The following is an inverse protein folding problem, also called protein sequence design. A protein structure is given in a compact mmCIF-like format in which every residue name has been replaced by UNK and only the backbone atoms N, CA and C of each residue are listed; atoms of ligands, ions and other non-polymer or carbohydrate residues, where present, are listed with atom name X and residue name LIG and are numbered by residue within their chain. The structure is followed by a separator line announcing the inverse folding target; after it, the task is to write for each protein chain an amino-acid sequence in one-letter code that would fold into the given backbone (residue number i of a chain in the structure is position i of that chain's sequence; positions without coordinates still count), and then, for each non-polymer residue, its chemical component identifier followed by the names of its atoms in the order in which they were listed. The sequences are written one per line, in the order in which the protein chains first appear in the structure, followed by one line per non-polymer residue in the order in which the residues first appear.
data_IF_002789017330
#
_entry.id   IF_002789017330
#
_cell.length_a   1.000
_cell.length_b   1.000
_cell.length_c   1.000
_cell.angle_alpha   90.00
_cell.angle_beta   90.00
_cell.angle_gamma   90.00
#
_symmetry.space_group_name_H-M   'P 1'
#
loop_
_entity.id
_entity.type
_entity.pdbx_description
1 polymer ?
#
# COMPACT_ATOMS: atom_id res chain seq x y z
N UNK A 1 37.95 19.45 89.56
CA UNK A 1 36.69 20.06 89.31
C UNK A 1 35.95 19.64 88.28
N UNK A 2 35.23 18.76 88.12
CA UNK A 2 34.64 18.20 87.36
C UNK A 2 32.69 18.06 87.50
N UNK A 3 32.39 18.76 85.98
CA UNK A 3 31.07 18.92 86.29
C UNK A 3 30.53 17.92 84.82
N UNK A 4 30.01 16.80 85.09
CA UNK A 4 29.31 16.19 83.96
C UNK A 4 27.36 16.93 83.68
N UNK A 5 27.84 17.49 82.29
CA UNK A 5 26.06 17.62 82.09
C UNK A 5 25.97 16.24 81.34
N UNK A 6 24.72 15.74 81.62
CA UNK A 6 23.88 14.44 80.97
C UNK A 6 22.75 15.06 80.19
N UNK A 7 23.35 14.74 78.86
CA UNK A 7 22.11 14.70 77.69
C UNK A 7 20.99 13.77 77.47
N UNK A 8 19.70 13.72 77.87
CA UNK A 8 18.56 13.13 77.39
C UNK A 8 18.57 13.45 76.03
N UNK A 9 18.43 11.94 75.01
CA UNK A 9 18.67 12.02 73.89
C UNK A 9 16.70 11.45 73.50
N UNK A 10 15.95 12.01 73.01
CA UNK A 10 14.53 11.40 72.66
C UNK A 10 14.55 10.92 71.28
N UNK A 11 14.39 9.89 71.26
CA UNK A 11 14.11 9.20 69.67
C UNK A 11 12.72 9.68 69.76
N UNK A 12 12.82 10.55 68.32
CA UNK A 12 11.29 10.74 67.68
C UNK A 12 11.36 9.95 66.88
N UNK A 13 10.35 8.64 66.71
CA UNK A 13 10.46 7.92 65.30
C UNK A 13 9.89 8.36 64.25
N UNK A 14 10.32 8.52 63.37
CA UNK A 14 10.04 9.01 61.87
C UNK A 14 9.50 8.13 61.71
N UNK A 15 7.83 7.73 61.26
CA UNK A 15 7.43 7.34 60.26
C UNK A 15 7.51 7.52 59.14
N UNK A 16 8.09 6.50 58.08
CA UNK A 16 8.57 6.75 56.78
C UNK A 16 7.02 6.03 56.06
N UNK A 17 6.28 7.35 55.77
CA UNK A 17 5.07 7.09 54.99
C UNK A 17 5.64 6.49 53.53
N UNK A 18 5.93 4.88 53.10
CA UNK A 18 5.67 4.84 51.60
C UNK A 18 4.71 5.77 51.12
N UNK A 19 4.80 6.54 49.88
CA UNK A 19 3.99 6.78 49.40
C UNK A 19 4.38 5.87 48.15
N UNK A 20 3.47 5.30 47.83
CA UNK A 20 3.35 4.55 46.47
C UNK A 20 3.01 5.41 45.52
N UNK A 21 4.32 5.63 45.17
CA UNK A 21 4.31 6.67 43.81
C UNK A 21 3.28 5.33 42.86
N UNK A 22 1.78 6.24 42.82
CA UNK A 22 0.79 5.75 41.49
C UNK A 22 2.07 6.31 40.14
N UNK A 23 2.85 5.49 39.89
CA UNK A 23 3.31 6.07 38.31
C UNK A 23 2.46 6.19 37.82
N UNK A 24 2.74 7.65 37.31
CA UNK A 24 1.55 8.13 36.14
C UNK A 24 1.79 7.43 35.17
N UNK A 25 0.17 6.82 34.86
CA UNK A 25 0.41 5.57 33.57
C UNK A 25 0.85 6.79 32.28
N UNK A 26 1.61 6.63 31.78
CA UNK A 26 2.35 7.43 30.37
C UNK A 26 1.21 7.65 29.37
N UNK A 27 1.37 8.41 29.11
CA UNK A 27 0.05 8.58 27.57
C UNK A 27 0.47 7.64 26.53
N UNK A 28 -0.57 7.18 25.76
CA UNK A 28 -0.58 6.37 24.47
C UNK A 28 0.65 6.53 23.69
N UNK A 29 2.26 6.34 23.35
CA UNK A 29 2.66 6.60 22.18
C UNK A 29 2.80 5.68 20.68
N UNK A 30 2.32 6.43 19.82
CA UNK A 30 2.14 6.20 18.94
C UNK A 30 3.60 6.12 17.58
N UNK A 31 4.37 5.00 17.20
CA UNK A 31 5.12 5.01 16.44
C UNK A 31 4.86 4.62 14.63
N UNK A 32 5.11 6.27 13.64
CA UNK A 32 4.62 6.26 12.88
C UNK A 32 6.14 6.59 11.43
N UNK A 33 6.01 6.89 10.48
CA UNK A 33 6.85 7.62 9.68
C UNK A 33 6.12 8.79 9.15
N UNK A 34 7.26 10.02 9.37
CA UNK A 34 6.92 11.34 8.43
C UNK A 34 6.33 11.56 7.01
N UNK A 35 5.60 12.24 6.70
CA UNK A 35 5.55 12.49 5.25
C UNK A 35 3.90 11.81 4.88
N UNK A 36 3.45 12.17 3.89
CA UNK A 36 2.03 11.67 3.19
C UNK A 36 1.30 11.51 4.01
N UNK A 37 -0.09 11.61 3.42
CA UNK A 37 -1.50 11.52 3.93
C UNK A 37 -1.92 10.97 4.85
N UNK A 38 -1.09 9.43 5.70
CA UNK A 38 -1.23 9.05 6.82
C UNK A 38 -1.05 9.69 7.94
N UNK A 39 0.33 10.39 8.03
CA UNK A 39 0.86 11.24 8.83
C UNK A 39 -0.25 12.23 9.55
N UNK A 40 -0.70 13.54 8.21
CA UNK A 40 -1.75 14.48 8.57
C UNK A 40 -3.12 13.68 9.20
N UNK A 41 -3.52 12.69 8.58
CA UNK A 41 -4.71 12.04 9.61
C UNK A 41 -4.88 11.49 10.63
N UNK A 42 -3.43 10.69 10.78
CA UNK A 42 -3.13 10.38 12.37
C UNK A 42 -2.61 11.31 13.25
N UNK A 43 -2.32 12.53 12.54
CA UNK A 43 -2.13 13.88 13.91
C UNK A 43 -3.44 14.42 14.45
N UNK A 44 -4.30 14.56 13.08
CA UNK A 44 -5.68 14.70 13.53
C UNK A 44 -6.77 13.95 14.10
N UNK A 45 -6.36 12.48 13.75
CA UNK A 45 -6.98 11.71 14.78
C UNK A 45 -6.33 11.57 16.00
N UNK A 46 -5.41 11.61 16.55
CA UNK A 46 -4.79 11.92 17.94
C UNK A 46 -5.40 13.24 18.80
N UNK A 47 -5.09 14.69 18.07
CA UNK A 47 -5.98 15.62 18.22
C UNK A 47 -7.51 15.66 18.37
N UNK A 48 -8.25 14.69 17.69
CA UNK A 48 -9.69 14.69 17.97
C UNK A 48 -9.82 13.90 19.24
N UNK A 49 -9.19 12.50 19.57
CA UNK A 49 -9.36 11.68 20.35
C UNK A 49 -8.74 12.56 21.40
N UNK A 50 -8.42 13.35 21.84
CA UNK A 50 -7.55 14.03 23.07
C UNK A 50 -7.94 15.24 23.33
N UNK A 51 -8.62 15.32 22.50
CA UNK A 51 -10.24 16.40 22.79
C UNK A 51 -11.47 16.10 23.34
N UNK A 52 -11.90 14.65 23.40
CA UNK A 52 -12.98 13.81 23.90
C UNK A 52 -12.64 14.49 25.36
N UNK A 53 -14.23 14.29 25.61
CA UNK A 53 -14.56 14.37 26.99
C UNK A 53 -14.46 13.23 27.81
N UNK A 54 -13.60 12.92 29.30
CA UNK A 54 -13.18 11.92 29.65
C UNK A 54 -12.40 10.71 29.35
N UNK A 55 -11.77 11.67 28.42
CA UNK A 55 -10.23 10.85 28.02
C UNK A 55 -9.33 11.41 29.09
N UNK A 56 -8.77 9.92 30.00
CA UNK A 56 -7.58 10.70 30.92
C UNK A 56 -6.84 11.03 30.81
N UNK A 57 -5.79 11.83 31.31
CA UNK A 57 -4.19 12.13 30.64
C UNK A 57 -3.06 11.14 30.54
N UNK A 58 -3.41 9.91 31.07
CA UNK A 58 -2.74 8.96 30.43
C UNK A 58 -3.16 7.99 29.35
N UNK A 59 -4.54 8.13 28.77
CA UNK A 59 -5.04 7.70 27.44
C UNK A 59 -4.62 9.17 26.78
N UNK A 60 -4.34 9.67 26.64
CA UNK A 60 -3.52 10.52 25.43
C UNK A 60 -3.29 10.35 24.94
N UNK A 61 -2.97 10.31 23.26
CA UNK A 61 -2.22 9.63 22.52
C UNK A 61 -1.23 11.12 22.26
N UNK A 62 0.08 10.20 22.23
CA UNK A 62 1.42 11.02 21.47
C UNK A 62 1.98 10.43 20.48
N UNK A 63 2.46 11.34 19.06
CA UNK A 63 2.36 10.25 18.18
C UNK A 63 4.45 10.68 18.22
N UNK A 64 4.97 9.60 17.91
CA UNK A 64 6.92 9.70 17.56
C UNK A 64 6.69 9.16 16.14
N UNK A 65 7.33 9.93 15.50
CA UNK A 65 8.04 9.62 14.06
C UNK A 65 9.43 9.23 14.02
N UNK A 66 9.37 8.32 12.75
CA UNK A 66 11.08 7.68 12.67
C UNK A 66 11.02 7.77 11.23
N UNK A 67 11.98 8.17 10.61
CA UNK A 67 12.47 8.36 9.37
C UNK A 67 12.15 6.96 8.11
N UNK A 68 11.72 7.23 7.23
CA UNK A 68 10.89 6.19 6.30
C UNK A 68 11.95 5.05 5.93
N UNK A 69 13.38 5.66 5.48
CA UNK A 69 14.18 4.88 5.49
C UNK A 69 14.53 4.24 6.60
N UNK A 70 14.73 2.87 7.07
CA UNK A 70 15.10 2.16 8.12
C UNK A 70 13.82 2.01 9.17
N UNK A 71 12.63 2.42 8.89
CA UNK A 71 11.78 2.38 9.66
C UNK A 71 11.16 0.77 10.48
N UNK A 72 11.60 0.03 8.88
CA UNK A 72 11.20 -1.33 9.43
C UNK A 72 12.17 -2.78 10.16
N UNK A 73 13.74 -1.82 10.06
CA UNK A 73 14.93 -1.91 10.46
C UNK A 73 14.71 -1.95 12.22
N UNK A 74 14.25 -0.58 12.56
CA UNK A 74 14.22 0.16 13.66
C UNK A 74 12.88 -0.66 14.09
N UNK A 75 11.93 -1.25 13.53
CA UNK A 75 10.91 -1.82 14.65
C UNK A 75 11.11 -3.17 14.49
N UNK A 76 11.86 -4.11 13.59
CA UNK A 76 12.42 -5.34 14.03
C UNK A 76 12.96 -5.19 15.47
N UNK A 77 14.17 -4.31 15.39
CA UNK A 77 15.34 -4.04 16.49
C UNK A 77 14.40 -4.05 17.81
N UNK A 78 13.35 -2.80 17.71
CA UNK A 78 12.95 -2.36 19.32
C UNK A 78 11.95 -3.79 19.26
N UNK A 79 11.10 -4.29 18.74
CA UNK A 79 9.95 -5.21 18.81
C UNK A 79 10.81 -6.58 19.79
N UNK A 80 11.95 -6.76 18.65
CA UNK A 80 12.76 -7.84 19.17
C UNK A 80 13.40 -7.82 20.41
N UNK A 81 14.16 -6.19 20.83
CA UNK A 81 15.06 -6.22 21.80
C UNK A 81 13.43 -6.62 22.97
N UNK A 82 12.59 -6.75 22.74
CA UNK A 82 10.88 -6.34 23.76
C UNK A 82 11.14 -4.79 24.57
N UNK A 83 11.59 -4.03 23.82
CA UNK A 83 11.67 -2.47 24.49
C UNK A 83 9.64 -2.02 24.41
N UNK A 84 9.54 -1.02 25.48
CA UNK A 84 8.42 -0.65 26.16
C UNK A 84 8.75 0.93 25.26
N UNK A 85 9.12 1.24 24.27
CA UNK A 85 9.51 3.04 23.56
C UNK A 85 7.95 3.35 22.55
N UNK A 86 7.72 2.68 22.46
CA UNK A 86 6.06 2.97 22.17
C UNK A 86 4.76 1.88 22.32
N UNK A 87 3.41 2.35 22.36
CA UNK A 87 2.20 1.42 22.95
C UNK A 87 1.74 1.08 21.17
N UNK A 88 2.09 1.95 20.08
CA UNK A 88 1.19 1.44 19.03
C UNK A 88 2.01 1.53 17.86
N UNK A 89 2.03 1.28 17.07
CA UNK A 89 3.16 1.01 15.67
C UNK A 89 2.58 1.12 14.25
N UNK A 90 3.14 1.45 13.53
CA UNK A 90 2.11 1.15 11.77
C UNK A 90 2.85 -0.15 11.21
N UNK A 91 1.84 -0.94 10.62
CA UNK A 91 2.01 -2.24 10.46
C UNK A 91 1.80 -2.05 8.92
N UNK A 92 2.22 -3.02 8.32
CA UNK A 92 1.66 -3.00 6.78
C UNK A 92 1.73 -4.64 6.68
N UNK A 93 0.43 -4.80 5.83
CA UNK A 93 0.01 -6.03 5.49
C UNK A 93 1.22 -7.30 4.98
N UNK A 94 2.34 -6.62 4.37
CA UNK A 94 3.49 -7.31 3.90
C UNK A 94 4.36 -7.50 5.00
N UNK A 95 4.12 -6.96 6.08
CA UNK A 95 4.88 -6.99 7.18
C UNK A 95 4.84 -7.71 8.50
N UNK A 96 3.25 -8.21 8.21
CA UNK A 96 2.81 -8.30 10.00
C UNK A 96 2.98 -9.45 10.13
N UNK A 97 3.31 -10.46 9.45
CA UNK A 97 3.80 -12.31 9.79
C UNK A 97 5.39 -11.90 10.67
N UNK A 98 6.12 -11.01 10.13
CA UNK A 98 7.03 -10.89 10.84
C UNK A 98 7.07 -10.07 12.17
N UNK A 99 6.72 -9.14 12.59
CA UNK A 99 5.90 -8.66 13.71
C UNK A 99 4.80 -9.25 15.00
N UNK A 100 3.68 -9.86 13.93
CA UNK A 100 2.50 -10.57 14.92
C UNK A 100 3.54 -11.84 16.21
N UNK A 101 4.85 -12.12 16.09
CA UNK A 101 5.04 -12.33 17.41
C UNK A 101 5.83 -11.93 18.55
N UNK A 102 5.61 -10.71 18.04
CA UNK A 102 6.11 -9.14 18.90
C UNK A 102 4.87 -8.53 19.45
N UNK A 103 3.98 -8.67 18.71
CA UNK A 103 2.72 -7.84 19.00
C UNK A 103 1.25 -8.72 19.79
N UNK A 104 0.57 -8.19 19.93
CA UNK A 104 -1.13 -8.21 20.71
C UNK A 104 -2.04 -8.01 19.85
N UNK A 105 -3.14 -9.57 19.60
CA UNK A 105 -4.15 -8.90 19.09
C UNK A 105 -4.95 -7.83 19.48
N UNK A 106 -5.53 -7.69 18.48
CA UNK A 106 -6.60 -6.17 18.52
C UNK A 106 -7.96 -6.57 18.40
N UNK A 107 -8.95 -5.62 19.40
CA UNK A 107 -9.89 -5.59 19.31
C UNK A 107 -10.43 -4.41 18.61
N UNK A 108 -11.21 -4.49 17.56
CA UNK A 108 -11.84 -3.62 16.88
C UNK A 108 -13.45 -3.03 17.45
N UNK A 109 -14.10 -2.11 16.94
CA UNK A 109 -14.95 -1.51 17.86
C UNK A 109 -16.33 -2.37 16.66
N UNK A 110 -17.48 -3.04 17.77
CA UNK A 110 -18.52 -4.15 17.16
C UNK A 110 -18.99 -3.79 15.44
N UNK A 111 -18.88 -2.32 15.15
CA UNK A 111 -19.16 -2.10 14.17
C UNK A 111 -18.11 -2.08 13.16
N UNK A 112 -16.99 -2.59 13.25
CA UNK A 112 -15.61 -2.44 12.24
C UNK A 112 -15.71 -2.95 11.08
N UNK A 113 -16.72 -4.44 10.99
CA UNK A 113 -16.98 -5.32 9.88
C UNK A 113 -17.76 -4.56 8.74
N UNK A 114 -18.99 -3.88 9.21
CA UNK A 114 -19.88 -3.16 8.78
C UNK A 114 -18.92 -1.73 7.87
N UNK A 115 -18.14 -1.69 8.44
CA UNK A 115 -17.34 -0.17 8.05
C UNK A 115 -16.16 -0.50 7.07
N UNK A 116 -15.12 -1.34 7.74
CA UNK A 116 -14.48 -1.82 6.38
C UNK A 116 -14.52 -2.89 5.87
N UNK A 117 -15.32 -3.92 5.92
CA UNK A 117 -15.71 -5.10 5.30
C UNK A 117 -14.62 -6.07 5.54
N UNK A 118 -14.54 -7.57 4.99
CA UNK A 118 -13.68 -8.45 5.71
C UNK A 118 -12.54 -8.23 4.67
N UNK A 119 -12.41 -8.09 3.73
CA UNK A 119 -11.49 -7.93 2.75
C UNK A 119 -9.85 -7.07 3.14
N UNK A 120 -10.54 -5.88 3.42
CA UNK A 120 -10.09 -4.61 4.23
C UNK A 120 -9.73 -5.40 5.65
N UNK A 121 -10.43 -5.76 6.69
CA UNK A 121 -9.81 -6.35 7.62
C UNK A 121 -9.15 -7.44 8.01
N UNK A 122 -8.95 -8.08 6.48
CA UNK A 122 -7.88 -9.32 6.40
C UNK A 122 -6.68 -9.14 6.10
N UNK A 123 -6.54 -7.47 5.53
CA UNK A 123 -4.74 -7.25 5.26
C UNK A 123 -3.98 -6.80 6.34
N UNK A 124 -4.59 -6.73 8.02
CA UNK A 124 -4.10 -6.92 9.35
C UNK A 124 -4.45 -8.06 9.90
N UNK A 125 -4.52 -9.07 9.58
CA UNK A 125 -4.97 -10.52 10.08
C UNK A 125 -3.47 -11.16 9.73
N UNK A 126 -3.11 -12.04 10.88
CA UNK A 126 -2.25 -13.39 10.57
C UNK A 126 -2.37 -14.22 11.99
N UNK A 127 -2.61 -15.43 11.02
CA UNK A 127 -3.00 -16.81 11.56
C UNK A 127 -4.14 -16.53 12.53
N UNK A 128 -5.51 -16.35 11.80
CA UNK A 128 -6.32 -16.03 11.72
C UNK A 128 -6.93 -14.82 12.84
N UNK A 129 -5.74 -14.47 13.51
CA UNK A 129 -6.48 -13.47 14.32
C UNK A 129 -5.64 -11.73 13.89
N UNK A 130 -6.41 -10.74 14.51
CA UNK A 130 -6.27 -9.45 13.72
C UNK A 130 -5.05 -9.01 14.76
N UNK A 131 -4.24 -8.73 13.91
CA UNK A 131 -3.28 -7.72 14.51
C UNK A 131 -3.43 -6.13 14.61
N UNK A 132 -3.60 -5.57 13.94
CA UNK A 132 -3.72 -4.11 13.52
C UNK A 132 -5.40 -4.07 12.96
N UNK A 133 -5.40 -2.60 13.24
CA UNK A 133 -6.59 -1.41 12.79
C UNK A 133 -6.02 -1.08 11.44
N UNK A 134 -6.55 -1.65 10.54
CA UNK A 134 -6.27 -0.80 8.77
C UNK A 134 -6.86 0.68 8.50
N UNK A 135 -5.79 1.49 8.62
CA UNK A 135 -5.90 3.03 8.25
C UNK A 135 -5.91 3.54 7.39
N UNK A 136 -5.05 2.82 6.36
CA UNK A 136 -5.07 3.33 4.95
C UNK A 136 -5.13 1.92 4.05
N UNK A 137 -5.64 1.89 3.03
CA UNK A 137 -5.64 1.22 1.99
C UNK A 137 -4.41 1.74 0.66
N UNK A 138 -3.72 0.79 0.25
CA UNK A 138 -3.02 0.57 -1.02
C UNK A 138 -3.46 0.05 -1.98
N UNK A 139 -3.85 0.20 -3.38
CA UNK A 139 -4.62 -0.92 -4.10
C UNK A 139 -4.05 0.18 -5.67
N UNK A 140 -4.05 -0.15 -6.50
CA UNK A 140 -3.73 0.29 -8.24
C UNK A 140 -4.97 0.42 -8.98
N UNK A 141 -4.96 1.82 -9.23
CA UNK A 141 -5.72 2.18 -10.31
C UNK A 141 -4.83 2.08 -11.99
N UNK A 142 -5.39 2.03 -12.59
CA UNK A 142 -5.18 2.49 -14.46
C UNK A 142 -5.84 3.86 -14.48
N UNK A 143 -4.39 4.85 -14.40
CA UNK A 143 -4.84 6.58 -14.84
C UNK A 143 -4.44 6.37 -16.38
N UNK A 144 -5.70 7.15 -17.19
CA UNK A 144 -5.38 7.58 -18.93
C UNK A 144 -6.13 9.10 -18.75
N UNK A 145 -5.31 8.99 -19.77
CA UNK A 145 -5.88 10.35 -20.86
C UNK A 145 -6.79 10.45 -21.54
N UNK A 146 -8.14 10.79 -21.00
CA UNK A 146 -9.73 10.39 -21.71
C UNK A 146 -9.73 11.43 -22.61
N UNK A 147 -8.82 12.25 -23.30
CA UNK A 147 -9.10 13.17 -24.27
C UNK A 147 -8.42 12.38 -25.43
N UNK A 148 -7.03 11.62 -25.30
CA UNK A 148 -6.52 10.70 -26.03
C UNK A 148 -7.84 9.40 -26.56
N UNK A 149 -7.73 8.59 -25.15
CA UNK A 149 -9.23 7.74 -25.38
C UNK A 149 -10.47 8.03 -26.35
N UNK A 150 -11.05 9.47 -26.45
CA UNK A 150 -12.43 9.92 -26.61
C UNK A 150 -11.69 9.97 -28.03
N UNK A 151 -10.46 10.46 -28.66
CA UNK A 151 -10.23 10.60 -29.98
C UNK A 151 -10.14 9.46 -31.00
N UNK A 152 -9.12 8.54 -30.25
CA UNK A 152 -9.13 7.21 -30.70
C UNK A 152 -10.43 6.45 -31.19
N UNK A 153 -11.29 6.35 -30.11
CA UNK A 153 -12.83 5.85 -30.06
C UNK A 153 -13.89 6.46 -30.91
N UNK A 154 -13.56 7.37 -31.17
CA UNK A 154 -14.08 8.37 -32.45
C UNK A 154 -13.79 8.62 -33.85
N UNK A 155 -12.85 7.54 -34.60
CA UNK A 155 -12.17 8.11 -35.53
C UNK A 155 -11.92 6.52 -36.17
N UNK A 156 -12.76 6.32 -37.32
CA UNK A 156 -12.33 4.85 -37.80
C UNK A 156 -10.68 4.55 -38.49
N UNK A 157 -9.95 5.59 -38.73
CA UNK A 157 -8.90 5.36 -39.59
C UNK A 157 -7.84 5.32 -38.59
N UNK A 158 -8.35 6.08 -37.25
CA UNK A 158 -7.14 5.60 -36.52
C UNK A 158 -7.47 4.23 -35.27
N UNK A 159 -8.93 3.80 -35.45
CA UNK A 159 -8.98 2.37 -35.36
C UNK A 159 -8.40 1.43 -36.32
N UNK A 160 -8.13 1.45 -37.57
CA UNK A 160 -7.49 0.36 -38.41
C UNK A 160 -6.01 0.35 -38.57
N UNK A 161 -5.51 1.56 -37.77
CA UNK A 161 -4.24 1.39 -37.92
C UNK A 161 -3.89 1.08 -36.04
N UNK A 162 -4.60 1.01 -35.01
CA UNK A 162 -4.69 0.57 -34.06
C UNK A 162 -4.42 -0.86 -34.10
N UNK A 163 -5.28 -1.43 -34.87
CA UNK A 163 -5.73 -2.96 -35.01
C UNK A 163 -4.48 -3.40 -35.57
N UNK A 164 -3.61 -2.56 -36.99
CA UNK A 164 -2.28 -3.09 -37.85
C UNK A 164 -1.08 -2.82 -36.84
N UNK A 165 -1.32 -2.45 -35.77
CA UNK A 165 -0.18 -1.87 -34.43
C UNK A 165 -0.52 -3.18 -33.88
N UNK A 166 -1.75 -3.42 -33.48
CA UNK A 166 -1.43 -4.53 -32.46
C UNK A 166 -1.28 -5.77 -33.04
N UNK A 167 -1.64 -6.67 -34.29
CA UNK A 167 -1.61 -7.24 -35.11
C UNK A 167 0.46 -7.17 -35.30
N UNK A 168 0.66 -6.44 -35.52
CA UNK A 168 2.24 -6.43 -35.63
C UNK A 168 3.20 -6.54 -34.43
N UNK A 169 2.64 -5.95 -33.40
CA UNK A 169 3.40 -6.23 -31.93
C UNK A 169 2.65 -7.57 -31.06
N UNK A 170 1.80 -7.67 -31.19
CA UNK A 170 0.69 -8.77 -30.34
C UNK A 170 0.31 -9.96 -31.20
N UNK A 171 0.53 -9.54 -32.43
CA UNK A 171 0.18 -11.45 -33.00
C UNK A 171 -1.58 -11.32 -33.62
N UNK A 172 -2.31 -10.11 -32.89
CA UNK A 172 -3.70 -10.42 -32.95
C UNK A 172 -4.27 -8.85 -33.33
N UNK A 173 -5.27 -8.73 -33.95
CA UNK A 173 -5.74 -7.81 -34.62
C UNK A 173 -6.73 -7.22 -33.34
N UNK A 174 -6.52 -6.36 -32.49
CA UNK A 174 -7.45 -5.61 -31.76
C UNK A 174 -8.17 -3.99 -31.94
N UNK A 175 -9.18 -4.42 -31.42
CA UNK A 175 -10.17 -3.10 -31.80
C UNK A 175 -9.91 -1.78 -31.11
N UNK A 176 -9.78 -0.29 -30.45
CA UNK A 176 -9.90 0.23 -29.51
C UNK A 176 -11.38 0.22 -28.69
N UNK A 177 -11.09 -0.01 -27.11
CA UNK A 177 -12.17 -0.44 -26.25
C UNK A 177 -12.12 1.14 -25.51
N UNK A 178 -13.42 0.98 -24.40
CA UNK A 178 -13.27 1.96 -22.99
C UNK A 178 -12.64 0.98 -22.54
N UNK A 179 -11.83 2.33 -21.25
CA UNK A 179 -11.10 1.46 -21.02
C UNK A 179 -11.12 0.62 -19.30
N UNK A 180 -12.27 0.75 -18.85
CA UNK A 180 -13.23 -0.01 -18.11
C UNK A 180 -13.58 -1.95 -18.64
N UNK A 181 -13.57 -1.95 -20.13
CA UNK A 181 -13.31 -3.18 -20.89
C UNK A 181 -12.14 -3.65 -21.07
N UNK A 182 -10.95 -2.80 -20.76
CA UNK A 182 -9.73 -3.01 -21.16
C UNK A 182 -8.90 -4.19 -21.02
N UNK A 183 -8.54 -5.92 -21.56
CA UNK A 183 -8.09 -6.62 -21.09
C UNK A 183 -6.24 -6.13 -20.76
N UNK A 184 -5.47 -7.14 -20.46
CA UNK A 184 -3.90 -6.56 -20.46
C UNK A 184 -3.52 -6.78 -22.21
N UNK A 185 -3.78 -7.06 -22.99
CA UNK A 185 -3.34 -6.94 -24.09
C UNK A 185 -4.02 -6.07 -24.97
N UNK A 186 -5.25 -5.50 -24.58
CA UNK A 186 -6.06 -4.36 -25.10
C UNK A 186 -4.93 -2.79 -24.30
N UNK A 187 -4.39 -3.29 -22.96
CA UNK A 187 -3.90 -1.71 -22.44
C UNK A 187 -2.26 -2.13 -23.32
N UNK A 188 -2.07 -2.89 -23.85
CA UNK A 188 -0.38 -2.87 -24.63
C UNK A 188 -0.32 -2.52 -25.55
N UNK A 189 -1.72 -2.54 -26.40
CA UNK A 189 -1.92 -2.18 -27.57
C UNK A 189 -2.48 -0.72 -27.95
N UNK A 190 -2.93 -0.49 -27.04
CA UNK A 190 -3.16 1.17 -26.47
C UNK A 190 -1.95 2.13 -26.54
N UNK A 191 -0.82 1.15 -25.40
CA UNK A 191 0.37 1.64 -25.23
C UNK A 191 1.57 1.88 -26.78
N UNK A 192 0.62 0.93 -27.20
CA UNK A 192 1.85 0.27 -28.51
C UNK A 192 1.33 1.55 -29.46
N UNK A 193 -0.12 1.99 -30.13
CA UNK A 193 -0.43 3.14 -30.59
C UNK A 193 -0.05 4.34 -30.12
N UNK A 194 -0.25 4.50 -28.76
CA UNK A 194 -0.02 5.84 -28.17
C UNK A 194 1.84 6.08 -27.90
N UNK A 195 2.60 5.19 -28.52
CA UNK A 195 3.74 5.09 -28.57
C UNK A 195 4.63 6.31 -29.88
N UNK A 196 5.15 7.09 -29.80
CA UNK A 196 5.53 8.11 -30.67
C UNK A 196 6.37 7.39 -31.91
N UNK A 197 7.05 6.96 -31.21
CA UNK A 197 8.14 5.96 -32.35
C UNK A 197 7.66 4.78 -32.84
N UNK A 198 6.61 4.32 -32.69
CA UNK A 198 5.66 3.27 -33.60
C UNK A 198 4.68 4.25 -34.24
N UNK A 199 3.61 4.96 -33.76
CA UNK A 199 2.84 5.64 -34.69
C UNK A 199 3.25 7.33 -34.08
N UNK A 200 3.81 7.43 -35.19
CA UNK A 200 4.04 9.56 -35.75
C UNK A 200 2.89 10.33 -35.42
N UNK A 201 1.85 9.46 -35.50
CA UNK A 201 0.40 10.71 -35.15
C UNK A 201 0.21 10.62 -33.62
N UNK A 202 1.04 10.07 -32.78
CA UNK A 202 0.65 10.05 -31.21
C UNK A 202 0.90 11.54 -30.70
N UNK A 203 0.27 12.10 -30.19
CA UNK A 203 -0.12 13.51 -29.43
C UNK A 203 1.20 13.03 -28.65
N UNK A 204 1.23 11.46 -27.61
CA UNK A 204 2.06 11.67 -26.53
C UNK A 204 3.34 11.10 -27.15
N UNK A 205 4.56 11.08 -25.85
CA UNK A 205 5.81 10.34 -26.40
C UNK A 205 6.07 9.21 -26.26
N UNK A 206 5.17 8.49 -25.32
CA UNK A 206 4.95 7.17 -24.66
C UNK A 206 3.74 6.31 -24.24
N UNK A 207 3.15 5.33 -24.51
CA UNK A 207 1.57 5.28 -24.45
C UNK A 207 1.75 4.62 -23.09
N UNK A 208 2.77 4.28 -21.98
CA UNK A 208 3.25 4.27 -20.98
C UNK A 208 3.84 4.66 -19.92
N UNK A 209 3.80 4.63 -19.08
CA UNK A 209 5.10 4.65 -18.08
C UNK A 209 5.29 2.84 -16.84
N UNK A 210 6.46 2.32 -17.02
CA UNK A 210 6.68 1.52 -16.57
C UNK A 210 7.75 1.37 -15.20
N UNK A 211 7.01 1.07 -13.88
CA UNK A 211 7.98 1.05 -12.74
C UNK A 211 9.15 -0.17 -12.59
N UNK A 212 9.81 -0.34 -13.26
CA UNK A 212 10.89 -1.40 -13.55
C UNK A 212 12.40 -1.26 -12.80
N UNK A 213 12.05 -0.76 -11.23
CA UNK A 213 13.32 -0.39 -10.54
C UNK A 213 13.45 -1.34 -9.62
N UNK A 214 14.73 -2.16 -9.10
CA UNK A 214 14.97 -3.14 -8.39
C UNK A 214 14.40 -2.71 -7.12
N UNK A 215 12.89 -2.63 -6.75
CA UNK A 215 12.17 -1.98 -5.75
C UNK A 215 11.12 -2.85 -5.28
N UNK A 216 10.77 -3.42 -4.38
CA UNK A 216 10.36 -4.31 -3.89
C UNK A 216 8.47 -3.69 -4.09
N UNK A 217 8.30 -1.93 -3.99
CA UNK A 217 7.08 -1.43 -4.19
C UNK A 217 6.64 -1.64 -6.10
N UNK A 218 7.52 -1.71 -7.14
CA UNK A 218 7.34 -1.85 -8.31
C UNK A 218 6.29 -3.34 -8.18
N UNK A 219 6.86 -4.16 -7.74
CA UNK A 219 6.41 -5.51 -7.98
C UNK A 219 4.93 -5.73 -6.72
N UNK A 220 5.02 -4.95 -5.98
CA UNK A 220 3.49 -4.68 -5.77
C UNK A 220 2.46 -4.30 -7.08
N UNK A 221 2.76 -3.29 -7.75
CA UNK A 221 2.06 -2.90 -8.79
C UNK A 221 1.88 -3.78 -10.00
N UNK A 222 3.18 -4.11 -9.91
CA UNK A 222 3.46 -5.44 -10.99
C UNK A 222 2.20 -6.65 -11.16
N UNK A 223 2.11 -6.94 -9.84
CA UNK A 223 1.29 -8.71 -9.59
C UNK A 223 -0.29 -8.52 -9.87
N UNK A 224 -0.66 -7.25 -10.12
CA UNK A 224 -1.89 -7.42 -11.17
C UNK A 224 -1.76 -7.86 -12.16
N UNK A 225 -1.15 -7.94 -12.70
CA UNK A 225 -1.31 -8.77 -14.19
C UNK A 225 -0.81 -10.39 -13.65
N UNK A 226 0.37 -10.53 -13.23
CA UNK A 226 0.46 -11.99 -13.18
C UNK A 226 -0.79 -12.48 -12.74
N UNK A 227 -1.89 -12.26 -11.89
CA UNK A 227 -2.62 -12.67 -10.76
C UNK A 227 -4.19 -12.83 -11.85
N UNK A 228 -4.07 -12.28 -13.05
CA UNK A 228 -5.58 -11.86 -13.82
C UNK A 228 -5.62 -12.56 -15.14
N UNK A 229 -3.77 -13.69 -14.99
CA UNK A 229 -3.79 -14.86 -15.60
C UNK A 229 -3.06 -16.04 -14.79
N UNK A 230 -4.16 -15.63 -13.29
CA UNK A 230 -3.82 -16.74 -12.57
C UNK A 230 -2.53 -17.29 -11.65
N UNK A 231 -1.72 -16.24 -11.58
CA UNK A 231 -0.46 -16.05 -11.04
C UNK A 231 -0.73 -15.95 -9.67
N UNK A 232 -0.01 -16.50 -8.63
CA UNK A 232 0.09 -16.60 -7.47
C UNK A 232 1.59 -16.93 -6.87
N UNK A 233 2.06 -16.66 -5.58
CA UNK A 233 3.40 -17.02 -5.06
C UNK A 233 3.61 -18.48 -4.85
N UNK A 234 1.85 -18.95 -3.97
CA UNK A 234 1.87 -20.15 -3.39
C UNK A 234 -0.03 -20.57 -4.09
N UNK A 235 0.18 -22.34 -4.20
CA UNK A 235 -0.78 -22.51 -4.60
C UNK A 235 -1.71 -23.18 -3.50
N UNK A 236 -3.01 -23.52 -3.25
CA UNK A 236 -3.98 -24.18 -2.69
C UNK A 236 -2.75 -25.22 -1.53
N UNK A 237 -1.68 -26.22 -1.64
CA UNK A 237 -1.06 -26.42 -1.36
C UNK A 237 0.32 -25.85 -0.67
N UNK A 238 0.70 -24.84 -0.77
CA UNK A 238 1.70 -23.90 -0.45
C UNK A 238 2.90 -24.14 -1.09
N UNK A 239 2.58 -24.52 -2.29
CA UNK A 239 4.01 -24.97 -3.29
C UNK A 239 4.41 -23.81 -3.92
N UNK A 240 5.01 -23.52 -3.68
CA UNK A 240 5.49 -22.25 -4.88
C UNK A 240 5.41 -22.08 -6.33
N UNK A 241 4.78 -21.16 -6.75
CA UNK A 241 4.15 -21.52 -8.40
C UNK A 241 4.23 -20.08 -9.61
N UNK A 242 5.41 -19.29 -8.86
CA UNK A 242 5.83 -18.34 -9.69
C UNK A 242 6.41 -18.30 -10.94
N UNK A 243 6.67 -19.37 -10.87
CA UNK A 243 7.63 -20.36 -12.17
C UNK A 243 6.35 -20.75 -13.18
N UNK A 244 5.53 -20.10 -12.98
CA UNK A 244 3.96 -20.90 -13.77
C UNK A 244 4.04 -19.93 -15.03
N UNK A 245 3.65 -20.30 -15.99
CA UNK A 245 2.87 -19.39 -17.35
C UNK A 245 2.37 -18.07 -17.27
N UNK A 246 1.60 -18.43 -16.02
CA UNK A 246 1.20 -16.73 -15.79
C UNK A 246 2.30 -15.50 -15.54
N UNK A 247 3.34 -16.37 -14.76
CA UNK A 247 4.16 -15.09 -14.66
C UNK A 247 5.46 -14.81 -15.59
N UNK A 248 5.32 -16.14 -16.49
CA UNK A 248 6.08 -15.93 -17.90
C UNK A 248 5.29 -14.42 -19.07
N UNK A 249 4.06 -14.95 -18.81
CA UNK A 249 3.17 -14.02 -19.85
C UNK A 249 3.58 -12.30 -19.28
N UNK A 250 3.71 -12.22 -17.99
CA UNK A 250 3.34 -10.77 -17.12
C UNK A 250 4.60 -10.88 -17.35
N UNK A 251 5.40 -11.01 -17.45
CA UNK A 251 7.40 -10.86 -17.68
C UNK A 251 7.39 -10.31 -19.04
N UNK A 252 7.31 -10.99 -19.61
CA UNK A 252 7.35 -10.91 -21.18
C UNK A 252 6.46 -9.65 -21.85
N UNK A 253 5.32 -9.27 -21.24
CA UNK A 253 4.57 -8.29 -22.01
C UNK A 253 5.02 -7.25 -21.01
N UNK A 254 5.60 -6.72 -20.04
CA UNK A 254 6.61 -5.64 -19.97
C UNK A 254 7.50 -5.68 -20.70
N UNK A 255 8.19 -7.00 -20.81
CA UNK A 255 9.47 -6.48 -22.05
C UNK A 255 9.73 -6.29 -23.57
N UNK A 256 8.21 -6.68 -23.33
CA UNK A 256 7.90 -5.84 -24.76
C UNK A 256 7.79 -4.72 -25.01
N UNK A 257 6.54 -4.11 -23.82
CA UNK A 257 6.55 -2.74 -24.15
C UNK A 257 7.79 -1.85 -23.52
N UNK A 258 8.48 -2.37 -23.23
CA UNK A 258 9.65 -1.62 -22.76
C UNK A 258 11.27 -1.49 -24.15
N UNK A 259 11.09 -2.96 -24.69
CA UNK A 259 11.47 -3.19 -25.66
C UNK A 259 11.01 -2.50 -26.99
N UNK A 260 9.84 -2.29 -27.30
CA UNK A 260 8.97 -1.45 -28.13
C UNK A 260 9.35 0.02 -28.24
N UNK A 261 10.07 0.38 -26.95
CA UNK A 261 9.96 1.98 -26.56
C UNK A 261 8.68 2.52 -26.10
N UNK A 262 7.36 1.78 -25.77
CA UNK A 262 6.02 2.03 -25.38
C UNK A 262 6.25 2.93 -23.51
N UNK A 263 7.12 2.90 -22.95
CA UNK A 263 7.69 3.29 -21.75
C UNK A 263 9.00 4.15 -21.61
N UNK A 264 9.43 4.79 -21.46
CA UNK A 264 10.89 5.18 -21.04
C UNK A 264 11.78 5.33 -20.74
N UNK A 265 12.82 4.90 -21.35
CA UNK A 265 14.00 4.17 -21.50
C UNK A 265 14.80 4.04 -20.19
N UNK A 266 14.50 4.86 -19.30
CA UNK A 266 14.80 5.22 -18.02
C UNK A 266 13.94 4.34 -16.67
N UNK A 267 13.10 3.24 -17.34
CA UNK A 267 11.83 2.73 -16.77
C UNK A 267 12.59 1.93 -15.77
N UNK A 268 13.98 1.41 -16.08
CA UNK A 268 14.48 0.45 -15.40
C UNK A 268 15.16 1.19 -13.75
N UNK A 269 15.09 2.89 -13.76
CA UNK A 269 14.99 3.10 -12.86
C UNK A 269 14.17 4.21 -11.85
N UNK A 270 12.83 3.80 -12.62
CA UNK A 270 11.70 4.24 -12.40
C UNK A 270 10.78 3.68 -11.11
N UNK A 271 10.72 4.68 -10.46
CA UNK A 271 9.49 4.10 -9.22
C UNK A 271 8.29 5.34 -8.55
N UNK A 272 7.57 4.91 -8.02
CA UNK A 272 6.15 6.07 -7.75
C UNK A 272 6.77 7.33 -8.38
N UNK A 273 7.84 8.22 -8.21
CA UNK A 273 8.00 9.99 -8.10
C UNK A 273 8.09 9.98 -9.69
N UNK A 274 9.12 9.02 -10.22
CA UNK A 274 9.40 9.14 -11.66
C UNK A 274 8.30 8.73 -12.38
N UNK A 275 7.44 7.90 -12.24
CA UNK A 275 6.51 7.68 -12.85
C UNK A 275 4.86 8.82 -12.77
N UNK A 276 4.94 9.27 -11.47
CA UNK A 276 4.16 10.52 -11.84
C UNK A 276 4.34 11.85 -12.51
N UNK A 277 5.43 12.07 -12.62
CA UNK A 277 6.52 12.96 -13.29
C UNK A 277 5.65 12.83 -14.00
N UNK A 278 6.29 11.78 -15.23
CA UNK A 278 6.26 11.46 -16.13
C UNK A 278 4.83 11.53 -17.04
N UNK A 279 3.69 11.42 -16.35
CA UNK A 279 2.89 11.40 -15.98
C UNK A 279 1.77 12.58 -16.38
N UNK A 280 2.21 13.57 -15.07
CA UNK A 280 2.10 14.52 -15.02
C UNK A 280 2.58 15.72 -15.95
N UNK A 281 3.45 15.08 -16.16
CA UNK A 281 4.31 16.05 -17.56
C UNK A 281 3.59 15.95 -19.12
N UNK A 282 2.25 14.93 -19.27
CA UNK A 282 1.57 14.73 -20.18
C UNK A 282 2.30 14.05 -21.28
N UNK A 283 3.68 13.25 -20.77
CA UNK A 283 4.15 12.80 -21.70
C UNK A 283 3.83 11.19 -22.30
N UNK A 284 2.63 10.97 -21.51
CA UNK A 284 2.45 9.40 -21.15
C UNK A 284 0.84 9.34 -21.86
N UNK A 285 0.08 8.23 -22.15
CA UNK A 285 -0.70 8.07 -22.58
C UNK A 285 -1.85 7.75 -21.21
N UNK A 286 -1.43 6.37 -20.80
CA UNK A 286 -1.78 5.97 -19.52
C UNK A 286 -0.60 5.37 -18.04
N UNK A 287 -0.82 4.70 -17.03
CA UNK A 287 0.11 4.40 -15.97
C UNK A 287 -0.90 3.79 -15.22
N UNK A 288 -0.23 2.78 -14.74
CA UNK A 288 -0.88 1.64 -13.71
C UNK A 288 0.16 2.16 -12.66
N UNK A 289 -0.82 2.91 -11.49
CA UNK A 289 -0.04 3.57 -10.18
C UNK A 289 -0.75 3.29 -9.04
N UNK A 290 -0.37 3.43 -7.45
CA UNK A 290 -0.92 3.64 -6.63
C UNK A 290 -2.33 4.52 -6.63
N UNK A 291 -3.35 4.33 -5.79
CA UNK A 291 -4.55 5.05 -5.39
C UNK A 291 -3.91 6.92 -5.39
N UNK A 292 -2.96 5.88 -4.29
CA UNK A 292 -2.41 7.52 -3.57
C UNK A 292 -1.86 8.85 -4.77
N UNK A 293 -1.47 8.27 -5.97
CA UNK A 293 -1.50 9.14 -6.68
C UNK A 293 -2.50 9.89 -7.10
N UNK A 294 -3.86 9.47 -7.31
CA UNK A 294 -4.94 10.53 -7.30
C UNK A 294 -5.21 11.93 -6.89
N UNK A 295 -4.69 12.07 -5.39
CA UNK A 295 -4.23 13.47 -4.56
C UNK A 295 -3.25 14.59 -5.84
N UNK A 296 -2.25 13.96 -6.13
CA UNK A 296 -1.35 14.53 -6.93
C UNK A 296 -1.79 14.65 -8.48
N UNK A 297 -2.01 13.53 -9.32
CA UNK A 297 -2.85 13.60 -10.64
C UNK A 297 -4.09 13.74 -11.41
N UNK A 298 -5.18 14.10 -9.93
CA UNK A 298 -6.43 14.82 -10.29
C UNK A 298 -6.30 16.35 -10.06
N UNK A 299 -5.43 16.65 -9.59
CA UNK A 299 -5.25 18.48 -9.10
C UNK A 299 -4.83 19.26 -9.69
N UNK A 300 -5.67 20.14 -10.41
CA UNK A 300 -5.23 21.45 -11.29
C UNK A 300 -3.71 21.64 -10.77
N UNK A 301 -3.58 22.15 -9.74
CA UNK A 301 -2.77 22.98 -9.06
C UNK A 301 -1.32 22.15 -9.01
N UNK A 302 -1.20 21.04 -8.88
CA UNK A 302 -0.33 19.96 -9.45
C UNK A 302 0.22 19.61 -10.65
N UNK A 303 -0.84 19.08 -11.17
CA UNK A 303 -0.55 18.45 -12.39
C UNK A 303 -1.57 19.33 -13.09
N UNK A 304 -1.62 20.60 -13.63
CA UNK A 304 -2.29 21.18 -14.77
C UNK A 304 -2.52 21.29 -15.83
N UNK A 305 -1.26 19.98 -16.75
CA UNK A 305 -1.15 20.03 -17.87
C UNK A 305 -1.98 18.30 -18.03
N UNK A 306 -2.82 17.63 -17.08
CA UNK A 306 -3.34 16.68 -17.05
C UNK A 306 -4.30 16.31 -16.42
N UNK A 307 -4.70 16.64 -14.87
CA UNK A 307 -5.85 16.92 -14.45
C UNK A 307 -6.75 16.83 -14.96
N UNK A 308 -7.63 17.90 -15.68
CA UNK A 308 -8.92 17.91 -16.20
C UNK A 308 -8.94 16.72 -17.64
N UNK A 309 -8.27 15.96 -17.94
CA UNK A 309 -8.22 15.25 -18.62
C UNK A 309 -7.67 13.77 -18.46
N UNK A 310 -7.47 13.39 -17.23
CA UNK A 310 -7.36 12.23 -16.45
C UNK A 310 -8.23 11.46 -15.98
N UNK A 311 -8.75 10.25 -16.10
CA UNK A 311 -9.93 9.52 -15.56
C UNK A 311 -9.04 8.32 -14.99
N UNK A 312 -9.73 7.40 -13.87
CA UNK A 312 -9.12 6.28 -13.37
C UNK A 312 -10.19 5.44 -13.53
N UNK A 313 -9.44 3.69 -13.44
CA UNK A 313 -10.27 2.61 -13.81
C UNK A 313 -9.42 1.91 -13.19
N UNK A 314 -10.16 0.40 -12.66
CA UNK A 314 -9.33 -0.80 -11.80
C UNK A 314 -8.60 -1.05 -12.91
N UNK A 315 -7.26 -1.71 -12.53
CA UNK A 315 -6.68 -2.80 -13.61
C UNK A 315 -6.77 -3.28 -14.86
N UNK A 316 -6.65 -3.69 -15.99
CA UNK A 316 -6.98 -4.31 -16.87
C UNK A 316 -7.36 -6.13 -16.19
N UNK A 317 -8.25 -6.71 -17.16
CA UNK A 317 -8.57 -8.02 -16.52
C UNK A 317 -7.78 -9.05 -17.81
N UNK A 318 -7.68 -10.22 -17.16
CA UNK A 318 -7.03 -11.35 -17.86
C UNK A 318 -8.05 -12.38 -17.79
N UNK A 319 -7.34 -13.32 -18.42
CA UNK A 319 -8.66 -14.73 -18.13
C UNK A 319 -8.93 -15.06 -17.37
N UNK A 320 -8.67 -14.73 -15.83
CA UNK A 320 -8.92 -15.45 -14.77
C UNK A 320 -9.81 -14.04 -14.17
N UNK A 321 -9.95 -13.11 -14.73
CA UNK A 321 -11.10 -11.66 -14.42
C UNK A 321 -9.46 -10.49 -13.94
N UNK A 322 -10.08 -9.36 -13.73
CA UNK A 322 -9.67 -8.22 -13.05
C UNK A 322 -9.41 -8.34 -11.41
N UNK A 323 -8.15 -8.32 -11.47
CA UNK A 323 -7.67 -7.82 -9.96
C UNK A 323 -6.69 -6.81 -9.83
N UNK A 324 -6.80 -6.45 -8.87
CA UNK A 324 -6.11 -5.29 -7.73
C UNK A 324 -5.21 -5.40 -6.52
N UNK A 325 -3.99 -5.56 -6.47
CA UNK A 325 -3.31 -5.82 -5.64
C UNK A 325 -3.58 -5.16 -3.96
N UNK A 326 -3.33 -5.59 -3.15
CA UNK A 326 -4.27 -4.62 -1.90
C UNK A 326 -3.02 -4.84 -0.57
N UNK A 327 -2.91 -3.83 0.35
CA UNK A 327 -1.93 -3.55 0.81
C UNK A 327 -2.50 -2.47 1.63
N UNK A 328 -2.69 -2.79 2.99
CA UNK A 328 -2.94 -1.92 3.99
C UNK A 328 -2.08 -1.22 5.07
N UNK A 329 -2.13 -0.70 5.21
CA UNK A 329 -1.33 0.40 6.10
C UNK A 329 -2.17 0.37 7.50
N UNK A 330 -2.12 0.13 8.66
CA UNK A 330 -2.57 0.43 10.06
C UNK A 330 -1.91 0.92 11.31
N UNK A 331 -2.33 0.13 12.36
CA UNK A 331 -1.78 0.49 13.89
C UNK A 331 -1.99 -0.96 14.49
N UNK A 332 -0.79 -1.40 14.68
CA UNK A 332 -0.59 -2.48 15.56
C UNK A 332 -0.12 -2.76 17.35
N UNK A 333 -0.42 -3.15 17.97
CA UNK A 333 -0.08 -3.00 19.73
C UNK A 333 0.98 -3.78 19.85
N UNK A 334 2.15 -3.49 20.48
CA UNK A 334 3.22 -3.98 21.02
C UNK A 334 3.05 -4.44 22.25
N UNK A 335 3.67 -5.86 22.26
CA UNK A 335 3.15 -6.83 23.39
C UNK A 335 3.63 -6.20 24.58
N UNK A 336 4.87 -5.31 24.67
CA UNK A 336 5.39 -5.21 25.75
C UNK A 336 5.10 -3.22 25.87
N UNK A 337 3.72 -3.21 25.36
CA UNK A 337 3.30 -1.66 25.52
C UNK A 337 3.32 -1.10 27.26
N UNK A 338 3.55 0.17 27.33
CA UNK A 338 3.41 0.95 28.96
C UNK A 338 1.71 0.51 28.99
N UNK A 339 1.58 1.64 28.08
CA UNK A 339 -0.62 1.61 28.29
C UNK A 339 -1.25 1.06 27.44
N UNK A 340 -1.06 -0.64 27.39
CA UNK A 340 -1.70 -1.49 26.11
C UNK A 340 -3.37 -0.93 26.11
N UNK A 341 -3.99 -1.11 27.60
CA UNK A 341 -5.22 -0.43 28.11
C UNK A 341 -5.78 1.03 27.32
N UNK A 342 -4.74 2.03 27.35
CA UNK A 342 -5.19 3.26 26.44
C UNK A 342 -4.94 2.92 25.08
N UNK A 343 -3.62 1.88 24.48
CA UNK A 343 -3.84 1.81 23.06
C UNK A 343 -5.25 1.03 22.83
N UNK A 344 -5.38 0.25 23.35
CA UNK A 344 -7.05 -0.47 23.01
C UNK A 344 -8.06 0.56 22.92
N UNK A 345 -8.21 1.49 23.63
CA UNK A 345 -9.46 2.15 23.88
C UNK A 345 -9.13 3.50 22.69
N UNK A 346 -7.84 3.26 22.20
CA UNK A 346 -7.95 4.50 20.96
C UNK A 346 -7.92 3.66 19.62
N UNK A 347 -7.68 2.31 19.58
CA UNK A 347 -8.01 1.73 18.42
C UNK A 347 -9.58 1.16 18.23
N UNK A 348 -10.18 1.10 19.25
CA UNK A 348 -11.22 0.92 19.23
C UNK A 348 -12.48 1.80 19.09
N UNK A 349 -11.97 3.31 19.28
CA UNK A 349 -12.57 4.44 19.43
C UNK A 349 -12.45 4.68 17.77
N UNK A 350 -11.17 4.92 17.18
CA UNK A 350 -10.59 5.23 15.14
C UNK A 350 -11.21 3.82 14.59
N UNK A 351 -11.58 2.84 15.12
CA UNK A 351 -12.03 1.61 14.32
C UNK A 351 -13.43 2.06 14.23
N UNK A 352 -14.09 2.89 14.78
CA UNK A 352 -15.83 3.21 14.60
C UNK A 352 -15.61 4.33 13.24
N UNK A 353 -17.27 4.33 13.08
CA UNK A 353 -17.67 4.76 11.47
C UNK A 353 -17.20 6.45 11.64
N UNK A 354 -17.55 6.83 13.01
CA UNK A 354 -17.66 8.40 12.98
C UNK A 354 -15.95 8.90 12.97
N UNK A 355 -15.24 8.02 13.82
CA UNK A 355 -13.57 8.51 14.16
C UNK A 355 -12.59 7.72 12.97
N UNK A 356 -13.36 6.90 11.86
CA UNK A 356 -12.58 6.68 11.19
C UNK A 356 -12.63 7.14 9.42
N UNK A 357 -14.31 8.03 9.63
CA UNK A 357 -14.47 9.12 8.41
C UNK A 357 -13.68 10.88 8.91
N UNK A 358 -13.18 10.85 9.86
CA UNK A 358 -12.92 12.34 10.56
C UNK A 358 -11.63 11.62 10.09
N UNK A 359 -10.55 10.79 10.07
CA UNK A 359 -9.71 10.34 9.64
C UNK A 359 -9.70 10.36 8.38
N UNK A 360 -10.30 9.91 7.85
CA UNK A 360 -10.81 9.61 5.75
C UNK A 360 -11.01 11.72 5.57
N UNK A 361 -11.32 12.20 6.20
CA UNK A 361 -11.25 13.61 5.98
C UNK A 361 -9.90 14.49 6.04
N UNK A 362 -9.44 13.99 6.82
CA UNK A 362 -8.09 14.85 7.51
C UNK A 362 -6.76 14.19 6.26
N UNK A 363 -7.23 13.18 5.66
CA UNK A 363 -6.68 13.06 4.42
C UNK A 363 -6.22 11.69 4.21
N UNK A 364 -6.33 10.82 5.20
CA UNK A 364 -6.55 9.16 5.64
C UNK A 364 -7.09 8.62 4.24
N UNK A 365 -6.47 7.48 3.54
CA UNK A 365 -7.12 6.74 2.44
C UNK A 365 -8.16 5.27 2.91
N UNK A 366 -8.85 5.30 4.50
CA UNK A 366 -8.84 3.92 4.88
C UNK A 366 -9.68 3.23 3.43
N UNK A 367 -9.90 1.58 3.60
CA UNK A 367 -10.68 0.76 2.84
C UNK A 367 -12.20 0.67 3.23
N UNK A 368 -12.83 1.85 2.50
CA UNK A 368 -14.30 1.59 3.37
C UNK A 368 -15.22 1.08 2.42
N UNK A 369 -16.26 0.29 3.39
CA UNK A 369 -17.71 0.12 2.54
C UNK A 369 -18.38 0.72 1.77
N UNK A 370 -19.02 0.67 0.47
CA UNK A 370 -20.03 1.44 -0.61
C UNK A 370 -20.80 2.24 0.58
N UNK A 371 -21.33 2.17 1.31
CA UNK A 371 -21.97 2.29 2.75
C UNK A 371 -21.62 3.82 3.25
N UNK A 372 -20.46 3.16 3.97
CA UNK A 372 -19.61 4.23 4.27
C UNK A 372 -19.07 5.89 3.70
N UNK A 373 -18.56 4.86 2.52
CA UNK A 373 -17.89 6.04 2.11
C UNK A 373 -18.59 7.42 1.52
N UNK A 374 -20.05 6.79 1.03
CA UNK A 374 -21.28 7.29 0.42
C UNK A 374 -21.43 8.43 1.40
N UNK A 375 -20.72 8.66 2.64
CA UNK A 375 -21.17 9.34 3.51
C UNK A 375 -20.31 10.58 3.65
N UNK A 376 -18.94 10.52 2.85
CA UNK A 376 -18.22 11.83 2.66
C UNK A 376 -17.47 11.67 1.00
N UNK A 377 -18.29 10.92 0.04
CA UNK A 377 -17.79 11.01 -1.37
C UNK A 377 -18.35 12.29 -1.81
N UNK A 378 -18.72 13.22 -1.52
CA UNK A 378 -18.38 14.81 -2.11
C UNK A 378 -17.57 15.12 -1.60
N UNK A 379 -17.10 15.21 -0.47
CA UNK A 379 -15.52 15.51 -0.27
C UNK A 379 -14.35 14.69 -0.42
N UNK A 380 -14.79 13.62 -0.47
CA UNK A 380 -13.47 12.90 -0.99
C UNK A 380 -14.08 11.74 -1.94
N UNK A 381 -14.03 12.31 -3.23
CA UNK A 381 -14.39 11.32 -4.43
C UNK A 381 -13.76 10.29 -4.47
N UNK A 382 -12.38 10.47 -4.28
CA UNK A 382 -11.41 9.54 -4.84
C UNK A 382 -11.67 8.15 -4.10
N UNK A 383 -12.36 8.22 -2.60
CA UNK A 383 -12.28 6.92 -1.59
C UNK A 383 -13.56 5.99 -2.46
N UNK A 384 -14.53 6.66 -3.36
CA UNK A 384 -15.60 5.70 -3.70
C UNK A 384 -14.89 4.74 -4.46
N UNK A 385 -13.56 4.43 -5.40
CA UNK A 385 -13.51 3.69 -6.26
C UNK A 385 -12.15 2.64 -5.74
N UNK A 386 -11.90 2.74 -4.85
CA UNK A 386 -11.06 2.80 -3.40
C UNK A 386 -11.44 1.21 -2.93
N UNK A 387 -12.38 1.84 -1.88
CA UNK A 387 -13.79 0.79 -1.48
C UNK A 387 -14.48 -0.29 -2.62
N UNK A 388 -14.56 0.32 -3.88
CA UNK A 388 -15.05 -0.45 -4.74
C UNK A 388 -14.15 -1.50 -5.23
N UNK A 389 -12.96 -0.72 -5.56
CA UNK A 389 -12.03 -1.99 -6.74
C UNK A 389 -11.56 -3.05 -5.22
N UNK A 390 -10.98 -2.12 -3.85
CA UNK A 390 -10.77 -3.36 -3.17
C UNK A 390 -12.05 -4.82 -3.14
N UNK A 391 -13.22 -4.08 -3.29
CA UNK A 391 -14.20 -5.35 -2.42
C UNK A 391 -14.29 -6.39 -3.96
N UNK A 392 -14.19 -5.10 -4.98
CA UNK A 392 -14.71 -6.54 -6.28
C UNK A 392 -13.38 -7.05 -6.78
N UNK A 393 -12.50 -6.89 -6.71
CA UNK A 393 -10.82 -6.74 -7.67
C UNK A 393 -9.70 -6.78 -6.39
N UNK A 394 -10.00 -6.91 -5.29
CA UNK A 394 -8.88 -6.75 -4.77
C UNK A 394 -8.43 -8.16 -4.07
N UNK A 395 -6.95 -8.45 -3.86
CA UNK A 395 -6.44 -9.61 -3.60
C UNK A 395 -5.23 -9.33 -2.90
N UNK A 396 -4.46 -10.35 -1.81
CA UNK A 396 -3.56 -10.93 -1.43
C UNK A 396 -2.58 -11.84 -1.37
N UNK A 397 -1.42 -12.04 -1.87
CA UNK A 397 -0.69 -12.71 -2.55
C UNK A 397 -0.59 -13.70 -1.40
N UNK A 398 -1.60 -15.09 -1.78
CA UNK A 398 -0.78 -16.43 -0.95
C UNK A 398 0.13 -16.92 -0.22
N UNK A 399 0.83 -16.27 0.85
CA UNK A 399 2.03 -16.01 1.44
C UNK A 399 2.30 -14.69 1.64
N UNK A 400 1.51 -13.35 0.83
CA UNK A 400 2.08 -12.55 1.03
C UNK A 400 1.72 -11.39 2.39
N UNK A 401 1.59 -12.35 3.89
CA UNK A 401 1.07 -11.89 4.79
C UNK A 401 2.57 -12.55 5.71
N UNK A 402 3.28 -13.70 5.40
CA UNK A 402 3.94 -14.22 5.91
C UNK A 402 5.12 -13.74 6.51
N UNK A 403 6.12 -14.72 7.51
CA UNK A 403 7.39 -13.69 8.34
C UNK A 403 8.01 -13.24 6.92
N UNK A 404 8.20 -13.79 6.09
CA UNK A 404 9.32 -13.37 5.56
C UNK A 404 9.13 -12.84 3.82
N UNK A 405 7.85 -12.16 3.73
CA UNK A 405 6.62 -11.61 2.85
C UNK A 405 7.60 -10.72 1.98
N UNK A 406 8.61 -9.70 2.79
CA UNK A 406 9.38 -8.61 2.42
C UNK A 406 10.59 -8.98 1.30
N UNK A 407 11.24 -10.22 1.89
CA UNK A 407 12.19 -11.10 1.60
C UNK A 407 11.81 -11.95 -0.24
N UNK A 408 10.34 -11.97 -0.25
CA UNK A 408 10.11 -12.50 -1.39
C UNK A 408 9.37 -11.33 -2.45
N UNK A 409 9.36 -10.31 -2.33
CA UNK A 409 9.31 -9.01 -2.89
C UNK A 409 10.27 -8.23 -3.70
N UNK A 410 11.29 -8.53 -2.29
CA UNK A 410 12.79 -8.38 -3.22
C UNK A 410 13.43 -9.21 -3.93
N UNK A 411 13.30 -10.23 -3.69
CA UNK A 411 13.95 -11.31 -4.27
C UNK A 411 13.33 -11.29 -6.07
N UNK A 412 11.94 -11.34 -6.17
CA UNK A 412 11.37 -11.12 -7.20
C UNK A 412 11.48 -9.27 -7.80
N UNK A 413 11.88 -8.42 -7.12
CA UNK A 413 12.63 -7.18 -7.35
C UNK A 413 13.49 -7.78 -8.44
N UNK A 414 14.79 -8.19 -7.76
CA UNK A 414 16.37 -8.15 -8.15
C UNK A 414 15.91 -9.31 -9.38
N UNK A 415 15.22 -10.54 -8.97
CA UNK A 415 15.18 -11.02 -10.40
C UNK A 415 14.56 -11.00 -11.66
N UNK A 416 13.41 -9.96 -11.49
CA UNK A 416 12.45 -9.67 -12.48
C UNK A 416 13.04 -8.08 -13.08
N UNK A 417 13.86 -7.55 -12.43
CA UNK A 417 14.24 -6.42 -12.70
C UNK A 417 15.78 -6.53 -13.85
N UNK A 418 16.21 -8.06 -13.17
CA UNK A 418 17.61 -8.59 -13.82
C UNK A 418 16.88 -8.99 -15.34
N UNK A 419 16.00 -9.63 -15.50
CA UNK A 419 14.91 -10.21 -16.66
C UNK A 419 15.42 -8.93 -17.64
N UNK A 420 14.35 -8.14 -16.98
CA UNK A 420 14.01 -6.97 -18.04
C UNK A 420 14.88 -6.15 -18.63
N UNK A 421 16.65 -5.70 -17.96
CA UNK A 421 17.49 -5.17 -17.81
C UNK A 421 18.64 -6.34 -18.98
N UNK A 422 18.12 -7.04 -19.36
CA UNK A 422 18.86 -8.35 -20.26
C UNK A 422 19.99 -8.48 -19.09
N UNK A 423 20.26 -8.97 -18.15
CA UNK A 423 21.22 -9.30 -17.59
C UNK A 423 21.09 -10.97 -17.08
N UNK A 424 19.14 -11.64 -18.01
CA UNK A 424 19.85 -12.97 -17.42
C UNK A 424 18.16 -13.29 -18.71
N UNK A 425 18.30 -14.27 -18.75
CA UNK A 425 16.61 -14.63 -19.46
C UNK A 425 15.54 -15.10 -18.49
N UNK A 426 14.42 -14.90 -18.87
CA UNK A 426 13.72 -14.77 -18.36
C UNK A 426 13.12 -16.71 -17.39
N UNK A 427 14.02 -17.85 -18.31
CA UNK A 427 13.83 -18.96 -17.20
C UNK A 427 14.77 -18.94 -16.11
N UNK A 428 16.09 -18.47 -16.07
CA UNK A 428 16.90 -18.14 -15.25
C UNK A 428 16.12 -17.28 -13.87
N UNK A 429 15.77 -16.22 -14.52
CA UNK A 429 14.68 -15.40 -13.25
C UNK A 429 13.46 -15.92 -12.85
N UNK A 430 12.99 -16.84 -13.30
CA UNK A 430 11.92 -17.75 -12.58
C UNK A 430 12.10 -18.76 -11.72
N UNK A 431 13.03 -19.41 -12.57
CA UNK A 431 13.90 -20.70 -11.89
C UNK A 431 14.27 -20.00 -10.13
N UNK A 432 15.37 -18.89 -10.64
CA UNK A 432 15.81 -18.90 -9.35
C UNK A 432 15.13 -17.88 -8.13
N UNK A 433 13.60 -17.19 -8.68
CA UNK A 433 12.91 -16.82 -8.10
C UNK A 433 12.17 -17.90 -7.31
N UNK A 434 11.73 -18.83 -7.70
CA UNK A 434 10.88 -20.06 -7.36
C UNK A 434 11.95 -20.94 -6.38
N UNK A 435 13.63 -20.82 -6.66
CA UNK A 435 14.01 -21.27 -5.89
C UNK A 435 14.42 -20.45 -4.54
N UNK A 436 14.48 -19.51 -4.56
CA UNK A 436 15.02 -18.55 -3.18
C UNK A 436 13.35 -18.25 -2.84
N UNK A 437 11.99 -18.40 -3.27
CA UNK A 437 10.95 -18.40 -2.61
C UNK A 437 10.53 -19.77 -1.50
N UNK A 438 11.17 -20.89 -2.63
CA UNK A 438 11.22 -21.90 -1.56
C UNK A 438 11.83 -22.28 -0.11
N UNK A 439 13.01 -20.89 -0.20
CA UNK A 439 13.95 -21.08 1.43
C UNK A 439 13.33 -19.80 2.03
N UNK A 440 12.42 -18.92 1.83
CA UNK A 440 11.33 -18.17 2.09
C UNK A 440 10.21 -18.23 2.72
N UNK A 441 9.47 -19.04 2.11
CA UNK A 441 8.17 -19.57 2.31
C UNK A 441 7.83 -20.89 2.05
N UNK A 442 8.49 -21.55 3.53
CA UNK A 442 8.65 -22.95 3.59
C UNK A 442 6.72 -23.69 4.08
#
# INVERSE_FOLDING_TARGET
MNRHFGVKTALAGLGLALACSTGADAAVTVLGWPGGPEETALRAAAEAYNAREGVAEADRVELIFFSRDGFFDKLQADLGAGTDAFDLNLLATYSIGRYAPFMEPVELSADAGATFGDSVLATMRYDDEQYGLPTDLSLHFLYYRTDLIETLLGDEEAGERYAEIAEEYLGEALMPKEPDEWTWRDWAATSLYFTKSINGDSPVRYGTVLQMKNLLFNMMVFHSLPRSYGGNWLDESGKVTVDSEAYRTALELYKLLYDAGATPRDSLSYEYAEANAAYAAGQVASMLQWNAAAGELLDPETSPAVAEITATVAPPSGPEGRFTHVHGLGLGLNANAKNPEGARRFLEWLSGEEAILEYARAGGAPGLTAEVVAKIAGERPELVPLGEYASNYGFVMNGGTAEKALGVYELQAKEFTGYWADQQDIDAALEATASGMSELLP
#
